data_IF_560692707526
#
_entry.id   IF_560692707526
#
_cell.length_a   1.000
_cell.length_b   1.000
_cell.length_c   1.000
_cell.angle_alpha   90.00
_cell.angle_beta   90.00
_cell.angle_gamma   90.00
#
_symmetry.space_group_name_H-M   'P 1'
#
loop_
_entity.id
_entity.type
_entity.pdbx_description
1 polymer ?
#
# COMPACT_ATOMS: atom_id res chain seq x y z
N UNK A 1 20.63 16.84 -6.77
CA UNK A 1 21.07 15.87 -6.54
C UNK A 1 20.98 15.03 -5.25
N UNK A 2 21.96 15.15 -4.34
CA UNK A 2 21.97 14.63 -3.07
C UNK A 2 20.68 14.62 -1.95
N UNK A 3 19.70 15.32 -2.23
CA UNK A 3 18.63 15.39 -1.32
C UNK A 3 17.54 14.56 -2.24
N UNK A 4 17.60 14.54 -3.20
CA UNK A 4 16.87 13.78 -4.32
C UNK A 4 17.05 12.19 -4.33
N UNK A 5 18.18 11.81 -4.12
CA UNK A 5 18.60 10.87 -3.87
C UNK A 5 18.44 10.14 -2.53
N UNK A 6 18.45 10.81 -1.50
CA UNK A 6 18.34 10.52 -0.19
C UNK A 6 16.46 10.36 -0.16
N UNK A 7 15.35 11.20 -1.03
CA UNK A 7 13.97 10.98 -1.53
C UNK A 7 13.72 9.51 -1.96
N UNK A 8 14.36 9.05 -2.91
CA UNK A 8 14.22 8.06 -3.70
C UNK A 8 14.56 7.18 -2.48
N UNK A 9 15.80 6.82 -1.93
CA UNK A 9 16.04 6.02 -1.05
C UNK A 9 14.88 5.74 0.29
N UNK A 10 14.34 6.86 0.65
CA UNK A 10 13.28 6.88 1.72
C UNK A 10 11.93 5.92 1.25
N UNK A 11 11.68 6.43 -0.70
CA UNK A 11 10.90 5.59 -0.83
C UNK A 11 10.65 4.21 -1.10
N UNK A 12 11.98 3.74 -1.75
CA UNK A 12 12.47 2.29 -1.82
C UNK A 12 11.94 1.21 -0.75
N UNK A 13 12.83 2.40 0.16
CA UNK A 13 13.07 1.59 1.88
C UNK A 13 11.46 1.79 2.19
N UNK A 14 10.50 2.38 2.21
CA UNK A 14 8.97 2.22 2.48
C UNK A 14 8.37 1.55 1.68
N UNK A 15 8.68 1.40 0.77
CA UNK A 15 7.96 0.17 -0.17
C UNK A 15 8.59 -1.15 -0.19
N UNK A 16 9.52 -1.33 0.84
CA UNK A 16 9.54 -2.68 0.88
C UNK A 16 9.16 -3.02 2.40
N UNK A 17 9.13 -2.37 3.10
CA UNK A 17 8.97 -2.10 4.66
C UNK A 17 7.89 -1.80 5.48
N UNK A 18 6.89 -1.37 4.47
CA UNK A 18 5.54 -1.02 4.78
C UNK A 18 4.52 -2.04 5.42
N UNK A 19 4.64 -2.61 4.66
CA UNK A 19 4.32 -4.64 5.49
C UNK A 19 4.09 -4.80 7.19
N UNK A 20 5.70 -4.04 7.07
CA UNK A 20 6.14 -4.27 8.47
C UNK A 20 5.42 -3.31 9.83
N UNK A 21 4.64 -2.19 9.23
CA UNK A 21 4.48 -1.18 10.19
C UNK A 21 2.52 -1.27 9.92
N UNK A 22 2.12 -2.39 9.77
CA UNK A 22 0.50 -2.63 9.64
C UNK A 22 0.87 -3.26 11.26
N UNK A 23 -0.41 -2.83 11.99
CA UNK A 23 -0.60 -3.88 13.47
C UNK A 23 -1.15 -5.13 13.00
N UNK A 24 -0.97 -6.18 13.95
CA UNK A 24 -1.18 -7.56 13.73
C UNK A 24 -2.67 -8.17 13.68
N UNK A 25 -3.76 -6.92 13.53
CA UNK A 25 -5.17 -7.48 12.73
C UNK A 25 -4.91 -7.07 11.24
N UNK A 26 -4.10 -6.11 10.88
CA UNK A 26 -4.39 -5.42 9.29
C UNK A 26 -3.05 -6.93 9.14
N UNK A 27 -2.22 -7.12 9.54
CA UNK A 27 -1.30 -8.10 8.80
C UNK A 27 -2.66 -9.79 8.48
N UNK A 28 -3.34 -10.13 9.43
CA UNK A 28 -4.50 -11.03 9.57
C UNK A 28 -5.23 -10.69 7.97
N UNK A 29 -5.49 -9.41 7.77
CA UNK A 29 -5.90 -9.06 6.68
C UNK A 29 -5.35 -9.12 5.38
N UNK A 30 -4.29 -8.94 5.15
CA UNK A 30 -3.57 -8.66 4.64
C UNK A 30 -3.25 -10.53 3.70
N UNK A 31 -2.68 -11.48 4.67
CA UNK A 31 -2.86 -12.65 4.38
C UNK A 31 -3.86 -13.29 3.86
N UNK A 32 -5.17 -13.03 4.29
CA UNK A 32 -6.19 -13.51 4.24
C UNK A 32 -6.72 -12.71 2.52
N UNK A 33 -5.89 -11.78 2.06
CA UNK A 33 -6.57 -11.07 0.99
C UNK A 33 -5.38 -11.98 -0.34
N UNK A 34 -4.05 -12.20 -0.02
CA UNK A 34 -3.03 -12.69 -0.29
C UNK A 34 -4.00 -14.21 -0.82
N UNK A 35 -4.48 -15.17 0.29
CA UNK A 35 -4.53 -16.14 -0.01
C UNK A 35 -6.08 -16.37 -0.73
N UNK A 36 -6.61 -15.34 -0.88
CA UNK A 36 -7.80 -15.09 -1.91
C UNK A 36 -7.21 -14.77 -3.33
N UNK A 37 -5.75 -14.67 -3.77
CA UNK A 37 -5.19 -14.01 -5.07
C UNK A 37 -5.09 -13.25 -5.19
N UNK A 38 -4.90 -11.84 -4.02
CA UNK A 38 -4.96 -10.42 -4.33
C UNK A 38 -3.46 -10.25 -3.66
N UNK A 39 -2.51 -9.16 -4.63
CA UNK A 39 -1.23 -8.67 -4.13
C UNK A 39 -1.64 -6.85 -3.63
N UNK A 40 -1.03 -6.73 -2.18
CA UNK A 40 -0.93 -5.63 -1.79
C UNK A 40 0.84 -4.67 -2.09
N UNK A 41 0.93 -3.60 -2.45
CA UNK A 41 1.99 -2.91 -2.82
C UNK A 41 1.77 -1.34 -2.04
N UNK A 42 2.60 -0.46 -1.62
CA UNK A 42 2.83 0.40 -1.00
C UNK A 42 3.14 1.56 -2.45
N UNK A 43 2.71 2.36 -2.60
CA UNK A 43 3.57 3.16 -3.68
C UNK A 43 3.53 5.18 -3.30
N UNK A 44 4.44 5.61 -3.23
CA UNK A 44 4.33 6.55 -3.19
C UNK A 44 5.03 7.96 -4.00
N UNK A 45 3.78 8.46 -4.43
CA UNK A 45 3.62 9.71 -5.08
C UNK A 45 4.57 10.67 -5.67
N UNK A 46 5.35 10.93 -6.89
CA UNK A 46 6.50 12.11 -6.84
C UNK A 46 5.53 13.74 -6.75
N UNK A 47 4.67 14.02 -6.97
CA UNK A 47 4.08 15.55 -6.67
C UNK A 47 3.61 16.11 -5.97
N UNK A 48 4.02 15.23 -4.25
CA UNK A 48 3.78 15.84 -3.08
C UNK A 48 3.79 14.24 -2.42
N UNK A 49 4.33 13.98 -1.33
CA UNK A 49 4.80 12.63 -0.99
C UNK A 49 3.16 12.19 -0.52
N UNK A 50 2.50 11.53 -1.00
CA UNK A 50 0.82 10.93 -0.76
C UNK A 50 1.60 9.20 -1.12
N UNK A 51 0.99 9.09 -0.25
CA UNK A 51 1.19 7.64 -0.40
C UNK A 51 -0.36 6.65 -0.72
N UNK A 52 -0.26 5.40 -1.21
CA UNK A 52 -1.66 4.82 -1.49
C UNK A 52 -0.83 3.22 -1.43
N UNK A 53 -2.31 2.55 -1.08
CA UNK A 53 -2.01 1.06 -1.03
C UNK A 53 -2.57 0.90 -2.24
N UNK A 54 -2.26 -0.58 -2.73
CA UNK A 54 -3.07 -1.08 -4.47
C UNK A 54 -3.11 -2.36 -3.92
N UNK A 55 -4.50 -2.48 -4.06
CA UNK A 55 -4.38 -4.54 -3.81
C UNK A 55 -5.02 -4.95 -5.56
N UNK A 56 -4.14 -5.56 -6.24
CA UNK A 56 -4.68 -6.22 -7.32
C UNK A 56 -4.81 -7.67 -6.98
N UNK A 57 -5.54 -7.97 -8.16
CA UNK A 57 -5.53 -9.51 -8.50
C UNK A 57 -4.62 -9.93 -8.57
N UNK A 58 -4.15 -11.08 -8.71
CA UNK A 58 -2.45 -11.69 -8.80
C UNK A 58 -2.56 -11.97 -10.85
N UNK A 59 -3.78 -12.24 -11.39
CA UNK A 59 -3.93 -11.98 -12.64
C UNK A 59 -4.03 -10.72 -13.22
N UNK A 60 -3.96 -9.72 -12.76
CA UNK A 60 -3.96 -8.60 -13.12
C UNK A 60 -5.64 -7.98 -13.45
N UNK A 61 -6.16 -8.51 -13.66
CA UNK A 61 -7.66 -8.16 -14.02
C UNK A 61 -8.15 -7.20 -13.28
N UNK A 62 -8.49 -6.34 -12.20
CA UNK A 62 -8.97 -6.05 -11.04
C UNK A 62 -7.24 -5.28 -10.60
N UNK A 63 -8.20 -4.07 -10.21
CA UNK A 63 -6.98 -3.59 -9.17
C UNK A 63 -8.03 -2.15 -8.64
N UNK A 64 -7.22 -2.17 -6.86
CA UNK A 64 -8.36 -1.05 -6.37
C UNK A 64 -7.06 -0.61 -5.37
N UNK A 65 -7.44 0.39 -5.15
CA UNK A 65 -6.79 2.13 -4.94
C UNK A 65 -7.06 2.54 -3.62
N UNK A 66 -6.45 2.96 -2.62
CA UNK A 66 -7.10 3.48 -1.78
C UNK A 66 -6.57 5.03 -2.22
N UNK A 67 -7.53 5.78 -1.53
CA UNK A 67 -7.09 7.24 -1.54
C UNK A 67 -6.18 7.67 -1.30
N UNK A 68 -5.12 8.19 -1.75
CA UNK A 68 -4.09 9.03 -1.63
C UNK A 68 -4.17 9.58 0.01
N UNK A 69 -2.91 8.67 0.79
CA UNK A 69 -2.46 9.73 2.33
C UNK A 69 -1.47 10.55 2.36
N UNK A 70 -1.17 11.56 3.30
CA UNK A 70 -0.39 12.75 2.97
C UNK A 70 1.22 11.72 3.76
N UNK A 71 2.24 12.26 3.66
CA UNK A 71 3.63 11.59 3.91
C UNK A 71 4.10 12.62 4.82
N UNK A 72 4.50 12.41 5.84
CA UNK A 72 3.90 11.24 7.14
C UNK A 72 2.73 10.88 7.49
N UNK A 73 2.20 9.72 7.05
CA UNK A 73 0.84 9.20 7.65
C UNK A 73 0.78 7.83 8.07
N UNK A 74 -0.65 7.79 8.44
CA UNK A 74 -1.15 5.96 9.04
C UNK A 74 -1.17 5.67 7.52
N UNK A 75 -0.54 4.44 7.12
CA UNK A 75 -0.76 3.18 6.73
C UNK A 75 -1.57 2.20 6.54
N UNK A 76 -1.92 2.23 7.51
CA UNK A 76 -2.64 0.96 8.23
C UNK A 76 -4.57 1.66 7.55
N UNK A 77 -4.79 2.93 7.77
CA UNK A 77 -5.83 3.55 6.80
C UNK A 77 -5.89 3.32 5.52
N UNK A 78 -4.91 3.65 5.04
CA UNK A 78 -4.60 3.46 3.28
C UNK A 78 -4.86 1.64 2.94
N UNK A 79 -4.49 1.54 4.00
CA UNK A 79 -4.62 -0.34 3.49
C UNK A 79 -5.86 -0.69 3.93
N UNK A 80 -6.53 -0.24 5.01
CA UNK A 80 -8.00 -0.26 5.62
C UNK A 80 -9.07 -0.21 3.86
N UNK A 81 -8.55 1.23 3.50
CA UNK A 81 -9.49 1.66 2.44
C UNK A 81 -9.36 0.38 1.18
N UNK A 82 -7.88 -0.26 0.83
CA UNK A 82 -7.64 -0.63 -0.45
C UNK A 82 -8.16 -2.29 -0.23
N UNK A 83 -8.43 -2.84 1.20
CA UNK A 83 -9.03 -3.74 1.19
C UNK A 83 -9.89 -4.00 1.02
N UNK A 84 -11.55 -2.92 1.96
CA UNK A 84 -12.28 -2.83 1.66
C UNK A 84 -12.62 -3.06 0.12
N UNK A 85 -12.15 -1.86 -0.22
CA UNK A 85 -12.30 -1.80 -2.00
C UNK A 85 -12.08 -3.16 -2.44
N UNK A 86 -10.91 -3.87 -2.40
CA UNK A 86 -10.88 -5.22 -3.21
C UNK A 86 -12.13 -6.07 -2.14
N UNK A 87 -12.56 -6.43 -0.93
CA UNK A 87 -13.87 -6.93 -0.68
C UNK A 87 -14.72 -7.04 -1.52
N UNK A 88 -14.92 -5.41 -2.11
CA UNK A 88 -16.78 -5.25 -2.48
C UNK A 88 -16.38 -5.64 -4.13
N UNK A 89 -15.16 -5.96 -4.75
CA UNK A 89 -14.90 -6.28 -5.81
C UNK A 89 -15.03 -7.71 -6.65
N UNK A 90 -15.56 -8.49 -4.84
CA UNK A 90 -15.86 -9.98 -5.44
C UNK A 90 -17.18 -9.75 -5.19
#
# INVERSE_FOLDING_TARGET
MEKELAEMEAIMHFEKTWRDSLDPARQRVLVALEHQGWLASAHVGHERPRRAVIVSERDGFKLERSDPVPFPGDMGEAFDQAARRARNAI
#
